data_IF_855330537755
#
_entry.id   IF_855330537755
#
_cell.length_a   1.000
_cell.length_b   1.000
_cell.length_c   1.000
_cell.angle_alpha   90.00
_cell.angle_beta   90.00
_cell.angle_gamma   90.00
#
_symmetry.space_group_name_H-M   'P 1'
#
loop_
_entity.id
_entity.type
_entity.pdbx_description
1 polymer ?
#
# COMPACT_ATOMS: atom_id res chain seq x y z
N UNK A 1 -12.04 24.90 -10.02
CA UNK A 1 -13.40 24.84 -10.53
C UNK A 1 -14.04 23.69 -9.83
N UNK A 2 -15.08 23.71 -9.14
CA UNK A 2 -15.47 22.41 -8.46
C UNK A 2 -16.47 21.36 -8.95
N UNK A 3 -16.92 20.33 -8.96
CA UNK A 3 -17.29 19.48 -10.18
C UNK A 3 -18.60 18.76 -9.04
N UNK A 4 -19.53 18.28 -9.82
CA UNK A 4 -20.54 17.06 -9.36
C UNK A 4 -20.20 16.08 -9.32
N UNK A 5 -19.92 15.24 -7.70
CA UNK A 5 -19.27 14.17 -7.44
C UNK A 5 -20.53 12.76 -8.21
N UNK A 6 -21.48 13.73 -8.36
CA UNK A 6 -22.00 12.42 -9.65
C UNK A 6 -22.22 12.11 -11.11
N UNK A 7 -21.86 13.16 -11.78
CA UNK A 7 -21.38 13.39 -13.00
C UNK A 7 -20.44 13.68 -13.37
N UNK A 8 -19.01 14.78 -12.92
CA UNK A 8 -18.32 15.36 -12.75
C UNK A 8 -18.39 16.86 -13.44
N UNK A 9 -19.58 16.91 -13.98
CA UNK A 9 -19.99 18.55 -14.38
C UNK A 9 -19.63 19.43 -13.63
N UNK A 10 -18.61 20.19 -14.28
CA UNK A 10 -18.05 21.63 -13.60
C UNK A 10 -19.40 22.18 -12.90
N UNK A 11 -19.34 22.90 -11.49
CA UNK A 11 -20.47 23.85 -10.91
C UNK A 11 -19.80 24.65 -10.52
N UNK A 12 -20.71 25.79 -10.64
CA UNK A 12 -19.93 27.10 -10.37
C UNK A 12 -19.82 27.60 -8.59
N UNK A 13 -20.57 26.77 -7.83
CA UNK A 13 -20.63 26.69 -6.26
C UNK A 13 -20.94 25.53 -5.94
N UNK A 14 -20.63 25.05 -4.76
CA UNK A 14 -21.26 23.77 -4.27
C UNK A 14 -22.37 23.88 -3.48
N UNK A 15 -22.61 25.41 -2.74
CA UNK A 15 -22.97 25.60 -1.74
C UNK A 15 -23.37 27.41 -1.93
N UNK A 16 -24.42 27.38 -0.96
CA UNK A 16 -24.82 29.10 -1.25
C UNK A 16 -24.96 28.83 0.38
N UNK A 17 -24.55 30.12 0.92
CA UNK A 17 -24.54 30.47 2.73
C UNK A 17 -25.45 31.57 2.47
N UNK A 18 -26.46 31.45 3.03
CA UNK A 18 -27.62 32.79 3.71
C UNK A 18 -26.77 33.41 5.13
N UNK A 19 -25.68 34.67 5.02
CA UNK A 19 -25.29 35.83 5.56
C UNK A 19 -26.63 35.76 6.68
N UNK A 20 -27.98 35.76 6.96
CA UNK A 20 -29.00 36.45 7.70
C UNK A 20 -29.06 35.43 8.70
N UNK A 21 -28.66 33.91 8.27
CA UNK A 21 -28.85 32.58 9.49
C UNK A 21 -27.70 32.48 10.59
N UNK A 22 -26.98 33.64 10.89
CA UNK A 22 -26.11 33.64 12.06
C UNK A 22 -26.82 33.32 13.18
N UNK A 23 -28.12 33.27 13.70
CA UNK A 23 -28.60 33.31 14.95
C UNK A 23 -28.07 31.71 15.45
N UNK A 24 -27.71 31.89 16.86
CA UNK A 24 -26.69 30.71 17.27
C UNK A 24 -27.60 29.21 17.29
N UNK A 25 -28.88 29.39 17.23
CA UNK A 25 -30.09 28.31 17.43
C UNK A 25 -30.09 27.69 16.05
N UNK A 26 -29.97 28.15 15.18
CA UNK A 26 -30.51 27.82 13.68
C UNK A 26 -29.32 27.41 12.49
N UNK A 27 -28.08 27.41 13.43
CA UNK A 27 -26.50 26.81 12.05
C UNK A 27 -26.56 28.07 11.03
N UNK A 28 -25.18 27.75 10.51
CA UNK A 28 -25.38 28.14 9.22
C UNK A 28 -25.91 27.36 7.96
N UNK A 29 -26.72 28.34 7.91
CA UNK A 29 -28.14 27.74 6.63
C UNK A 29 -27.14 27.95 5.42
N UNK A 30 -26.77 26.38 5.48
CA UNK A 30 -26.08 26.24 3.93
C UNK A 30 -27.22 25.42 3.10
N UNK A 31 -27.26 25.76 1.80
CA UNK A 31 -28.13 25.20 0.53
C UNK A 31 -27.02 24.59 -0.48
N UNK A 32 -26.95 23.37 -0.16
CA UNK A 32 -26.27 22.33 -1.43
C UNK A 32 -26.79 23.21 -2.51
N UNK A 33 -25.78 23.02 -3.87
CA UNK A 33 -26.40 23.66 -5.63
C UNK A 33 -26.66 22.23 -6.25
N UNK A 34 -27.93 22.21 -6.56
CA UNK A 34 -28.39 21.34 -7.56
C UNK A 34 -27.36 21.29 -8.57
N UNK A 35 -26.92 20.33 -9.23
CA UNK A 35 -25.72 20.08 -10.40
C UNK A 35 -26.84 20.29 -12.01
N UNK A 36 -26.82 21.13 -12.30
CA UNK A 36 -27.74 21.24 -13.76
C UNK A 36 -27.58 20.31 -15.08
N UNK A 37 -26.96 19.03 -14.38
CA UNK A 37 -26.89 18.51 -15.77
C UNK A 37 -27.66 17.18 -15.48
N UNK A 38 -27.55 16.34 -13.56
CA UNK A 38 -28.10 15.36 -13.45
C UNK A 38 -29.08 15.27 -12.37
N UNK A 39 -29.01 16.68 -12.42
CA UNK A 39 -30.04 17.38 -11.07
C UNK A 39 -30.26 16.55 -10.02
N UNK A 40 -29.03 16.08 -9.43
CA UNK A 40 -28.82 15.39 -7.78
C UNK A 40 -28.01 16.90 -7.35
N UNK A 41 -27.92 16.71 -5.69
CA UNK A 41 -26.88 17.86 -5.63
C UNK A 41 -25.75 17.64 -5.58
N UNK A 42 -25.08 18.75 -6.52
CA UNK A 42 -23.79 19.09 -6.70
C UNK A 42 -22.58 18.02 -6.03
N UNK A 43 -22.62 18.08 -4.45
CA UNK A 43 -21.34 17.52 -3.45
C UNK A 43 -22.34 17.60 -2.30
N UNK A 44 -22.97 15.81 -2.23
CA UNK A 44 -23.42 16.36 -0.59
C UNK A 44 -22.34 15.93 0.74
N UNK A 45 -21.41 16.08 0.49
CA UNK A 45 -20.11 15.40 1.75
C UNK A 45 -19.85 16.56 2.31
N UNK A 46 -19.90 18.23 1.85
CA UNK A 46 -19.88 19.27 2.22
C UNK A 46 -20.47 19.19 3.50
N UNK A 47 -21.69 18.33 3.73
CA UNK A 47 -22.31 18.69 4.94
C UNK A 47 -22.21 17.81 5.85
N UNK A 48 -21.14 16.38 5.28
CA UNK A 48 -21.31 15.28 6.03
C UNK A 48 -19.70 15.48 7.24
N UNK A 49 -19.82 14.59 7.97
CA UNK A 49 -18.52 14.12 8.85
C UNK A 49 -17.38 13.87 8.48
N UNK A 50 -16.24 14.07 9.31
CA UNK A 50 -14.85 12.95 8.44
C UNK A 50 -15.56 11.89 8.64
N UNK A 51 -15.84 11.07 9.95
CA UNK A 51 -15.97 10.11 10.07
C UNK A 51 -16.99 9.11 8.83
N UNK A 52 -18.18 9.81 8.23
CA UNK A 52 -18.95 9.62 7.02
C UNK A 52 -18.08 9.16 6.23
N UNK A 53 -17.39 10.77 5.88
CA UNK A 53 -16.70 10.59 4.52
C UNK A 53 -15.52 9.35 4.82
N UNK A 54 -14.96 8.89 6.00
CA UNK A 54 -13.94 7.70 6.19
C UNK A 54 -14.65 6.58 6.09
N UNK A 55 -16.19 5.98 6.11
CA UNK A 55 -16.52 4.85 5.56
C UNK A 55 -16.78 4.88 4.21
N UNK A 56 -17.43 5.64 3.89
CA UNK A 56 -17.52 6.18 2.26
C UNK A 56 -16.72 5.71 1.89
N UNK A 57 -15.37 6.45 2.28
CA UNK A 57 -14.00 5.60 1.16
C UNK A 57 -13.56 4.40 1.93
N UNK A 58 -13.71 3.81 2.77
CA UNK A 58 -13.55 2.34 2.70
C UNK A 58 -14.01 1.73 2.11
N UNK A 59 -15.61 1.93 1.93
CA UNK A 59 -16.38 1.71 1.07
C UNK A 59 -16.31 1.68 -0.41
N UNK A 60 -15.10 2.30 -0.74
CA UNK A 60 -14.61 2.74 -2.40
C UNK A 60 -15.90 3.42 -3.30
N UNK A 61 -16.75 3.74 -2.24
CA UNK A 61 -17.54 4.94 -3.25
C UNK A 61 -16.53 5.94 -3.76
N UNK A 62 -17.56 6.11 -5.22
CA UNK A 62 -16.31 7.11 -5.96
C UNK A 62 -17.32 8.40 -5.96
N UNK A 63 -18.15 8.51 -5.40
CA UNK A 63 -17.99 10.17 -4.27
C UNK A 63 -17.46 11.03 -4.04
N UNK A 64 -16.93 10.03 -2.77
CA UNK A 64 -16.17 10.42 -1.49
C UNK A 64 -14.87 10.63 -2.22
N UNK A 65 -14.07 9.97 -3.37
CA UNK A 65 -12.76 10.24 -3.95
C UNK A 65 -12.99 11.57 -4.44
N UNK A 66 -14.38 11.46 -5.79
CA UNK A 66 -14.59 13.33 -6.31
C UNK A 66 -14.58 13.92 -5.18
N UNK A 67 -15.23 14.25 -4.04
CA UNK A 67 -15.56 14.73 -2.69
C UNK A 67 -14.31 15.38 -2.66
N UNK A 68 -13.64 14.31 -2.38
CA UNK A 68 -11.66 14.49 -1.50
C UNK A 68 -10.81 15.44 -2.93
N UNK A 69 -10.69 14.40 -3.80
CA UNK A 69 -9.96 14.96 -5.11
C UNK A 69 -9.87 16.12 -5.82
N UNK A 70 -11.18 16.65 -6.16
CA UNK A 70 -11.43 17.79 -6.62
C UNK A 70 -12.47 18.91 -5.92
N UNK A 71 -12.71 18.64 -5.19
CA UNK A 71 -13.69 20.00 -4.33
C UNK A 71 -13.01 20.31 -3.07
N UNK A 72 -11.94 19.24 -2.61
CA UNK A 72 -11.66 19.55 -1.46
C UNK A 72 -10.33 19.86 -1.55
N UNK A 73 -9.13 18.66 -2.14
CA UNK A 73 -7.85 18.65 -2.12
C UNK A 73 -7.28 19.10 -3.55
N UNK A 74 -8.41 19.28 -4.68
CA UNK A 74 -8.14 19.60 -5.87
C UNK A 74 -7.80 21.20 -5.99
N UNK A 75 -6.55 21.69 -5.81
CA UNK A 75 -5.49 22.42 -5.87
C UNK A 75 -5.01 22.75 -7.40
N UNK A 76 -5.30 23.93 -8.07
CA UNK A 76 -4.92 23.85 -9.92
C UNK A 76 -3.28 24.64 -9.51
N UNK A 77 -2.73 24.73 -8.75
CA UNK A 77 -1.62 25.57 -8.02
C UNK A 77 -0.36 24.13 -8.58
N UNK A 78 -0.73 22.93 -8.68
CA UNK A 78 0.03 21.53 -8.79
C UNK A 78 0.76 21.32 -7.13
N UNK A 79 0.60 22.06 -6.12
CA UNK A 79 0.84 22.61 -4.60
C UNK A 79 0.06 20.92 -3.96
N UNK A 80 0.96 20.14 -2.96
CA UNK A 80 -0.01 19.06 -1.80
C UNK A 80 -0.44 20.38 -1.10
N UNK A 81 -1.94 19.73 -0.77
CA UNK A 81 -1.91 20.21 0.64
C UNK A 81 -0.98 20.37 2.11
N UNK A 82 -1.38 20.92 2.95
CA UNK A 82 -0.44 20.59 4.21
C UNK A 82 -1.52 19.53 4.95
N UNK A 83 -2.02 18.92 4.63
CA UNK A 83 -3.53 17.53 5.26
C UNK A 83 -2.45 16.70 4.51
N UNK A 84 -2.15 16.30 3.36
CA UNK A 84 -1.90 15.61 2.47
C UNK A 84 -0.45 15.10 2.79
N UNK A 85 0.45 16.50 2.89
CA UNK A 85 1.35 15.38 3.42
C UNK A 85 1.52 15.21 4.36
N UNK A 86 0.74 15.55 5.87
CA UNK A 86 0.76 14.97 6.84
C UNK A 86 0.04 13.76 7.09
N UNK A 87 -1.02 13.05 6.22
CA UNK A 87 -1.04 11.72 5.64
C UNK A 87 -0.50 11.36 5.29
N UNK A 88 0.60 11.69 3.89
CA UNK A 88 1.57 11.19 3.56
C UNK A 88 3.11 10.71 4.25
N UNK A 89 3.08 11.82 5.09
CA UNK A 89 4.24 11.10 6.59
C UNK A 89 3.60 10.07 7.38
N UNK A 90 2.28 10.06 8.03
CA UNK A 90 1.59 9.42 8.61
C UNK A 90 1.78 7.88 8.00
N UNK A 91 1.79 7.93 6.54
CA UNK A 91 1.36 6.27 6.14
C UNK A 91 2.94 6.21 5.68
N UNK A 92 4.12 7.04 5.89
CA UNK A 92 5.51 6.71 5.47
C UNK A 92 5.93 5.65 6.36
N UNK A 93 5.54 6.73 7.62
CA UNK A 93 5.93 5.87 8.95
C UNK A 93 5.28 4.68 9.19
N UNK A 94 4.41 4.63 9.08
CA UNK A 94 3.25 2.85 8.68
C UNK A 94 4.16 2.01 8.60
N UNK A 95 4.80 2.31 6.93
CA UNK A 95 5.13 1.86 6.13
C UNK A 95 6.69 0.85 6.91
N UNK A 96 7.37 2.00 7.24
CA UNK A 96 8.46 1.75 8.26
C UNK A 96 7.94 0.83 8.93
N UNK A 97 6.80 1.09 10.22
CA UNK A 97 7.08 0.04 10.91
C UNK A 97 6.48 -1.47 10.55
N UNK A 98 5.71 -1.50 9.50
CA UNK A 98 5.07 -2.76 9.15
C UNK A 98 6.42 -3.62 8.18
N UNK A 99 7.47 -2.75 7.36
CA UNK A 99 8.39 -3.68 6.90
C UNK A 99 9.56 -4.26 8.04
N UNK A 100 9.65 -3.10 9.13
CA UNK A 100 10.13 -3.89 10.32
C UNK A 100 9.93 -4.89 10.44
N UNK A 101 8.51 -5.11 11.40
CA UNK A 101 7.75 -5.88 11.67
C UNK A 101 7.83 -7.28 10.87
N UNK A 102 7.59 -7.00 9.79
CA UNK A 102 7.77 -8.15 8.88
C UNK A 102 9.50 -8.74 8.63
N UNK A 103 10.17 -7.87 8.83
CA UNK A 103 11.70 -8.28 8.20
C UNK A 103 11.83 -8.96 9.76
N UNK A 104 11.57 -8.27 11.24
CA UNK A 104 11.90 -9.03 12.33
C UNK A 104 11.31 -10.68 12.25
N UNK A 105 9.87 -10.36 11.85
CA UNK A 105 9.40 -11.94 12.01
C UNK A 105 10.09 -13.08 10.86
N UNK A 106 10.37 -12.71 10.00
CA UNK A 106 10.70 -13.31 9.09
C UNK A 106 12.39 -14.25 9.37
N UNK A 107 12.85 -13.15 10.61
CA UNK A 107 14.19 -13.97 11.19
C UNK A 107 13.71 -15.24 11.83
N UNK A 108 14.19 -16.63 11.56
CA UNK A 108 14.25 -17.77 12.07
C UNK A 108 14.62 -17.26 13.50
N UNK A 109 14.08 -17.16 14.87
CA UNK A 109 14.70 -17.23 15.92
C UNK A 109 14.90 -18.63 16.36
N UNK A 110 16.27 -18.88 16.01
CA UNK A 110 16.82 -20.09 16.26
C UNK A 110 16.86 -20.19 17.91
N UNK A 111 16.38 -20.19 18.78
CA UNK A 111 15.75 -21.00 19.61
C UNK A 111 14.66 -21.73 20.41
N UNK A 112 14.27 -22.78 19.75
CA UNK A 112 13.40 -23.52 19.99
C UNK A 112 14.55 -24.95 19.97
N UNK A 113 15.37 -25.29 19.84
CA UNK A 113 15.73 -26.51 20.10
C UNK A 113 16.50 -26.66 21.67
N UNK A 114 16.26 -25.80 22.50
CA UNK A 114 16.57 -25.71 23.73
C UNK A 114 15.28 -25.91 24.91
N UNK A 115 14.47 -26.96 24.24
CA UNK A 115 13.56 -27.48 25.26
C UNK A 115 14.31 -28.81 25.81
N UNK A 116 14.44 -28.08 27.08
CA UNK A 116 15.35 -29.17 28.16
C UNK A 116 14.79 -30.16 27.95
N UNK A 117 15.77 -31.61 27.89
CA UNK A 117 15.08 -32.94 27.63
C UNK A 117 15.73 -33.23 29.36
N UNK A 118 14.64 -33.31 30.51
CA UNK A 118 15.04 -33.38 31.54
C UNK A 118 15.67 -34.92 31.99
N UNK A 119 16.65 -35.15 32.23
CA UNK A 119 17.27 -36.68 32.55
C UNK A 119 16.58 -37.69 33.24
N UNK A 120 16.28 -38.49 32.53
CA UNK A 120 15.46 -39.61 32.84
C UNK A 120 16.45 -40.70 33.69
N UNK A 121 16.25 -41.58 35.03
CA UNK A 121 17.55 -42.25 35.51
C UNK A 121 17.95 -43.53 34.85
N UNK A 122 18.48 -43.31 34.68
CA UNK A 122 19.96 -44.56 34.44
C UNK A 122 19.20 -46.09 33.97
N UNK A 123 19.19 -46.59 32.53
CA UNK A 123 19.53 -47.94 32.38
C UNK A 123 20.79 -48.69 32.36
N UNK A 124 21.13 -49.29 33.10
CA UNK A 124 22.29 -49.66 33.39
C UNK A 124 23.35 -51.10 31.96
N UNK A 125 22.37 -51.04 31.04
CA UNK A 125 23.33 -51.91 30.03
C UNK A 125 23.26 -51.10 28.80
N UNK A 126 23.79 -50.45 28.44
CA UNK A 126 24.54 -50.18 26.65
C UNK A 126 26.02 -50.42 26.86
N UNK A 127 26.59 -51.71 25.87
CA UNK A 127 27.60 -51.67 25.38
C UNK A 127 28.74 -50.78 24.85
N UNK A 128 29.71 -49.92 24.84
CA UNK A 128 30.92 -50.05 23.95
C UNK A 128 30.45 -50.26 22.81
N UNK A 129 30.24 -49.80 21.61
CA UNK A 129 31.43 -49.95 20.45
C UNK A 129 31.55 -48.57 19.71
N UNK A 130 32.97 -48.06 20.00
CA UNK A 130 33.53 -46.88 18.99
C UNK A 130 33.62 -47.91 17.85
N UNK A 131 33.64 -47.49 16.20
CA UNK A 131 34.19 -47.33 15.63
C UNK A 131 34.35 -46.25 13.96
N UNK A 132 35.21 -45.94 13.89
CA UNK A 132 35.09 -44.61 13.08
C UNK A 132 34.95 -44.94 11.47
N UNK A 133 34.28 -43.70 10.98
CA UNK A 133 35.03 -43.27 9.98
C UNK A 133 34.87 -42.01 9.63
N UNK A 134 36.13 -40.85 9.39
CA UNK A 134 35.77 -39.55 8.92
C UNK A 134 34.87 -39.47 7.53
N UNK A 135 34.21 -38.55 7.22
CA UNK A 135 34.15 -37.92 6.32
C UNK A 135 34.00 -36.46 6.30
N UNK A 136 34.88 -36.24 6.84
CA UNK A 136 35.05 -34.46 7.13
C UNK A 136 34.72 -33.56 5.72
N UNK A 137 33.29 -33.61 5.31
CA UNK A 137 33.77 -32.65 3.78
C UNK A 137 32.49 -31.44 4.34
N UNK A 138 32.58 -30.45 5.25
CA UNK A 138 32.32 -29.40 5.67
C UNK A 138 33.02 -28.11 4.71
N UNK A 139 31.87 -28.26 3.50
CA UNK A 139 32.26 -26.96 2.82
C UNK A 139 30.79 -27.05 2.79
N UNK A 140 29.98 -26.69 3.66
CA UNK A 140 28.56 -25.90 3.79
C UNK A 140 29.19 -24.73 4.05
N UNK A 141 29.24 -23.87 2.68
CA UNK A 141 29.51 -22.32 2.75
C UNK A 141 29.20 -21.61 3.55
N UNK A 142 29.15 -20.78 4.48
CA UNK A 142 29.36 -19.99 5.43
C UNK A 142 28.48 -19.41 4.77
N UNK A 143 27.06 -18.94 4.12
CA UNK A 143 26.33 -18.13 4.20
C UNK A 143 25.83 -17.63 5.61
N UNK A 144 26.64 -16.69 6.20
CA UNK A 144 26.18 -16.18 7.56
C UNK A 144 24.96 -15.46 7.25
N UNK A 145 23.64 -15.81 8.02
CA UNK A 145 22.36 -14.87 7.20
C UNK A 145 22.78 -13.02 7.29
N UNK A 146 22.80 -12.65 6.34
CA UNK A 146 22.98 -11.55 6.26
C UNK A 146 22.59 -10.20 7.09
N UNK A 147 21.19 -11.00 7.13
CA UNK A 147 20.19 -10.19 8.51
C UNK A 147 21.15 -9.90 9.68
N UNK A 148 21.78 -10.62 9.73
CA UNK A 148 22.76 -9.89 11.07
C UNK A 148 23.40 -8.68 11.22
N UNK A 149 24.04 -8.22 9.90
CA UNK A 149 24.66 -7.30 9.56
C UNK A 149 23.75 -5.98 9.79
N UNK A 150 22.74 -6.00 9.46
CA UNK A 150 21.65 -4.48 9.99
C UNK A 150 21.05 -4.60 11.41
N UNK A 151 21.49 -6.01 11.88
CA UNK A 151 21.09 -5.95 13.66
C UNK A 151 22.44 -5.41 14.35
N UNK A 152 23.44 -5.58 13.65
CA UNK A 152 24.76 -5.11 14.30
C UNK A 152 24.79 -3.37 14.26
N UNK A 153 24.09 -2.83 13.27
CA UNK A 153 24.21 -1.57 13.05
C UNK A 153 24.22 -0.27 14.42
N UNK A 154 23.90 0.73 14.35
CA UNK A 154 23.82 1.27 15.59
C UNK A 154 21.92 1.72 14.92
N UNK A 155 21.17 1.97 16.29
CA UNK A 155 19.66 1.86 15.82
C UNK A 155 19.07 2.66 15.31
N UNK A 156 19.98 4.07 14.91
CA UNK A 156 19.49 5.16 13.72
C UNK A 156 19.78 4.63 12.74
N UNK A 157 21.23 4.01 12.31
CA UNK A 157 21.05 3.80 10.98
C UNK A 157 20.16 2.87 10.49
N UNK A 158 19.49 2.12 11.26
CA UNK A 158 18.66 0.75 10.81
C UNK A 158 17.60 1.79 10.71
N UNK A 159 17.10 2.94 11.65
CA UNK A 159 15.92 3.61 11.45
C UNK A 159 15.90 4.30 10.18
N UNK A 160 17.14 4.70 9.88
CA UNK A 160 17.46 5.81 8.78
C UNK A 160 17.43 4.78 7.33
N UNK A 161 17.52 3.55 7.25
CA UNK A 161 17.85 2.55 6.47
C UNK A 161 16.29 2.37 6.03
N UNK A 162 15.48 1.91 7.05
CA UNK A 162 14.04 1.53 6.52
C UNK A 162 13.16 2.60 6.24
N UNK A 163 13.32 3.98 6.66
CA UNK A 163 13.22 5.12 6.45
C UNK A 163 12.83 5.38 4.90
N UNK A 164 14.03 5.40 4.81
CA UNK A 164 14.82 5.49 2.96
C UNK A 164 14.20 4.57 1.96
N UNK A 165 14.32 3.05 2.69
CA UNK A 165 13.87 2.07 1.64
C UNK A 165 12.53 2.55 1.55
N UNK A 166 11.46 2.29 2.33
CA UNK A 166 9.79 3.22 2.29
C UNK A 166 9.96 4.38 1.27
N UNK A 167 10.44 5.57 1.80
CA UNK A 167 10.26 6.14 0.82
C UNK A 167 10.83 6.29 -0.47
N UNK A 168 11.72 5.62 -1.15
CA UNK A 168 12.03 5.36 -2.38
C UNK A 168 11.11 4.21 -2.98
N UNK A 169 10.80 3.28 -2.53
CA UNK A 169 9.17 2.29 -2.86
C UNK A 169 8.24 3.19 -3.15
N UNK A 170 7.68 4.45 -2.24
CA UNK A 170 6.95 5.14 -2.23
C UNK A 170 7.01 5.91 -3.65
N UNK A 171 8.08 6.55 -3.70
CA UNK A 171 8.55 7.48 -4.56
C UNK A 171 8.36 6.38 -6.16
N UNK A 172 8.96 5.68 -5.61
CA UNK A 172 9.06 4.27 -7.27
C UNK A 172 7.52 4.15 -8.12
N UNK A 173 6.84 4.27 -7.09
CA UNK A 173 5.29 4.03 -7.18
C UNK A 173 4.75 4.64 -7.63
N UNK A 174 4.78 6.13 -7.07
CA UNK A 174 4.28 7.18 -7.80
C UNK A 174 4.60 7.89 -9.01
N UNK A 175 6.09 8.05 -9.38
CA UNK A 175 7.06 8.00 -10.42
C UNK A 175 6.44 7.95 -11.27
N UNK A 176 6.83 6.66 -11.76
CA UNK A 176 6.10 5.98 -13.08
C UNK A 176 4.66 6.52 -13.32
N UNK A 177 3.51 6.37 -12.23
CA UNK A 177 2.42 6.73 -12.77
C UNK A 177 2.44 7.95 -12.88
N UNK A 178 3.13 8.89 -12.35
CA UNK A 178 3.24 10.53 -12.89
C UNK A 178 3.75 10.54 -14.08
N UNK A 179 4.56 10.02 -14.21
CA UNK A 179 5.41 10.56 -16.33
C UNK A 179 4.57 9.82 -17.15
N UNK A 180 3.72 8.68 -17.26
CA UNK A 180 3.53 7.98 -17.95
C UNK A 180 2.23 8.71 -17.98
N UNK A 181 1.58 9.55 -17.22
CA UNK A 181 -0.26 10.17 -17.52
C UNK A 181 0.29 11.55 -18.05
N UNK A 182 2.02 12.49 -17.62
CA UNK A 182 2.18 13.35 -17.90
C UNK A 182 2.62 13.75 -19.43
N UNK A 183 3.00 12.13 -19.83
CA UNK A 183 3.90 12.15 -21.29
C UNK A 183 2.56 12.21 -22.13
N UNK A 184 2.81 12.72 -23.68
CA UNK A 184 1.70 12.92 -24.53
C UNK A 184 2.85 11.61 -25.82
N UNK A 185 2.25 10.62 -24.99
CA UNK A 185 2.71 9.04 -25.64
C UNK A 185 1.74 9.12 -27.49
N UNK A 186 2.69 8.74 -28.00
CA UNK A 186 2.45 8.82 -29.62
C UNK A 186 1.44 7.73 -29.84
N UNK A 187 0.58 7.59 -30.86
CA UNK A 187 -0.73 6.58 -31.25
C UNK A 187 0.69 5.07 -31.69
N UNK A 188 0.51 3.82 -31.21
CA UNK A 188 -1.11 3.50 -30.25
C UNK A 188 -1.27 3.70 -29.14
N UNK A 189 -0.02 4.18 -28.30
CA UNK A 189 -0.26 4.03 -27.11
C UNK A 189 -0.84 4.71 -26.23
N UNK A 190 -1.53 6.37 -27.19
CA UNK A 190 -2.66 7.07 -26.67
C UNK A 190 -3.76 6.42 -26.17
N UNK A 191 -4.38 4.98 -26.93
CA UNK A 191 -5.78 4.86 -27.05
C UNK A 191 -5.33 4.05 -25.68
N UNK A 192 -4.28 3.90 -25.18
CA UNK A 192 -4.03 2.88 -23.85
C UNK A 192 -3.87 3.83 -22.76
N UNK A 193 -3.17 5.20 -22.67
CA UNK A 193 -3.00 5.76 -21.26
C UNK A 193 -4.14 7.03 -21.74
N UNK A 194 -4.68 7.49 -20.41
CA UNK A 194 -4.96 9.18 -21.03
C UNK A 194 -3.81 9.89 -20.41
N UNK A 195 -3.78 11.07 -21.51
CA UNK A 195 -2.96 12.30 -20.72
C UNK A 195 -3.95 12.92 -19.62
N UNK A 196 -2.76 13.76 -18.59
CA UNK A 196 -3.63 14.01 -17.25
C UNK A 196 -2.48 15.33 -17.07
N UNK A 197 -2.59 16.38 -17.04
CA UNK A 197 -2.03 17.16 -16.75
C UNK A 197 -1.61 17.64 -15.38
N UNK A 198 -2.65 17.10 -14.21
CA UNK A 198 -2.02 17.72 -13.17
C UNK A 198 -1.66 16.55 -12.22
N UNK A 199 -0.04 16.47 -12.34
CA UNK A 199 0.60 15.41 -11.23
C UNK A 199 0.08 15.07 -9.41
N UNK A 200 -0.26 16.58 -8.89
CA UNK A 200 -0.02 16.40 -7.84
C UNK A 200 -1.78 15.91 -7.35
N UNK A 201 -2.58 15.40 -8.31
CA UNK A 201 -3.72 15.63 -7.67
C UNK A 201 -3.70 13.15 -8.22
N UNK A 202 -2.95 13.11 -9.33
CA UNK A 202 -2.86 11.55 -9.24
C UNK A 202 -2.08 11.51 -7.87
N UNK A 203 -1.34 11.95 -7.47
CA UNK A 203 -0.42 11.48 -6.35
C UNK A 203 -1.06 11.39 -4.93
N UNK A 204 -2.16 12.99 -4.65
CA UNK A 204 -2.82 12.72 -3.61
C UNK A 204 -3.87 11.75 -3.62
N UNK A 205 -4.47 11.21 -5.21
CA UNK A 205 -5.61 9.98 -5.14
C UNK A 205 -4.78 8.69 -4.78
N UNK A 206 -3.39 8.64 -4.97
CA UNK A 206 -2.77 7.43 -4.30
C UNK A 206 -2.45 7.20 -3.27
N UNK A 207 -1.86 8.54 -2.73
CA UNK A 207 -2.14 8.65 -0.89
C UNK A 207 -3.47 8.48 -0.30
N UNK A 208 -4.75 9.27 -1.10
CA UNK A 208 -6.01 8.92 0.35
C UNK A 208 -6.15 7.77 -0.04
N UNK A 209 -6.02 6.28 -1.20
CA UNK A 209 -6.46 5.19 -1.67
C UNK A 209 -5.84 4.34 -0.65
N UNK A 210 -4.19 5.12 -0.35
CA UNK A 210 -3.42 3.94 0.27
C UNK A 210 -3.50 4.10 1.95
N UNK A 211 -4.53 4.81 2.54
CA UNK A 211 -5.12 4.90 4.24
C UNK A 211 -5.20 3.29 4.45
N UNK A 212 -5.89 2.62 4.01
CA UNK A 212 -5.79 1.13 4.50
C UNK A 212 -4.63 0.40 5.03
N UNK A 213 -3.14 1.11 4.67
CA UNK A 213 -2.25 0.88 5.08
C UNK A 213 -1.95 1.02 6.84
N UNK A 214 -3.01 1.60 7.31
CA UNK A 214 -3.52 2.14 8.78
C UNK A 214 -3.84 0.89 9.41
N UNK A 215 -4.79 0.04 8.77
CA UNK A 215 -5.90 -0.78 9.28
C UNK A 215 -5.23 -1.97 10.06
N UNK A 216 -3.79 -2.14 10.03
CA UNK A 216 -3.03 -3.25 10.69
C UNK A 216 -2.70 -2.75 11.66
N UNK A 217 -2.82 -1.42 12.46
CA UNK A 217 -3.17 -0.67 13.91
C UNK A 217 -4.00 -1.52 14.21
N UNK A 218 -5.22 -1.77 13.84
CA UNK A 218 -6.23 -2.16 14.22
C UNK A 218 -6.04 -4.15 14.68
N UNK A 219 -5.31 -4.86 13.96
CA UNK A 219 -4.84 -5.86 13.93
C UNK A 219 -3.82 -5.86 15.19
N UNK A 220 -3.22 -4.48 15.72
CA UNK A 220 -2.20 -5.22 16.39
C UNK A 220 -2.72 -5.28 18.02
N UNK A 221 -4.34 -4.43 18.26
CA UNK A 221 -5.38 -4.54 19.56
C UNK A 221 -5.69 -6.22 19.37
N UNK A 222 -5.77 -6.69 18.18
CA UNK A 222 -6.44 -8.04 18.13
C UNK A 222 -5.58 -9.01 17.84
N UNK A 223 -4.89 -10.27 18.05
CA UNK A 223 -4.71 -11.45 17.77
C UNK A 223 -5.23 -11.71 16.32
N UNK A 224 -5.21 -11.62 15.14
CA UNK A 224 -5.55 -12.30 13.72
C UNK A 224 -4.71 -13.05 13.77
N UNK A 225 -4.74 -14.51 12.93
CA UNK A 225 -4.15 -14.55 12.02
C UNK A 225 -3.01 -14.14 10.95
N UNK A 226 -2.15 -14.14 11.70
CA UNK A 226 -1.09 -13.18 10.92
C UNK A 226 -0.48 -13.45 9.62
N UNK A 227 -0.37 -14.19 8.61
CA UNK A 227 -0.29 -14.34 7.71
C UNK A 227 -1.66 -14.21 6.59
N UNK A 228 -2.36 -14.18 6.73
CA UNK A 228 -4.01 -14.39 6.08
C UNK A 228 -4.61 -12.57 6.30
N UNK A 229 -4.03 -12.37 7.49
CA UNK A 229 -4.37 -10.93 7.78
C UNK A 229 -3.75 -10.02 6.98
N UNK A 230 -2.36 -10.16 6.67
CA UNK A 230 -1.55 -9.19 6.05
C UNK A 230 -1.65 -9.42 4.22
N UNK A 231 -1.88 -10.32 4.24
CA UNK A 231 -2.34 -10.90 2.83
C UNK A 231 -3.29 -9.87 2.37
N UNK A 232 -4.46 -9.64 3.07
CA UNK A 232 -5.74 -9.28 2.71
C UNK A 232 -5.68 -7.70 2.83
N UNK A 233 -4.96 -7.45 3.88
CA UNK A 233 -4.59 -5.68 3.63
C UNK A 233 -3.88 -5.32 2.17
N UNK A 234 -2.82 -6.27 2.44
CA UNK A 234 -2.01 -5.86 0.90
C UNK A 234 -2.64 -5.95 -0.58
N UNK A 235 -3.97 -7.10 -0.17
CA UNK A 235 -5.14 -6.64 -2.09
C UNK A 235 -5.48 -6.18 -1.66
N UNK A 236 -6.48 -4.87 -0.45
CA UNK A 236 -7.14 -4.09 -0.24
C UNK A 236 -6.55 -2.73 -0.85
N UNK A 237 -5.19 -2.93 0.02
CA UNK A 237 -4.32 -1.18 -0.80
C UNK A 237 -4.56 -1.55 -2.61
N UNK A 238 -3.79 -2.16 -2.99
CA UNK A 238 -4.38 -2.39 -4.72
C UNK A 238 -5.22 -2.25 -5.33
N UNK A 239 -6.48 -3.29 -5.05
CA UNK A 239 -7.72 -2.77 -5.35
C UNK A 239 -8.01 -1.47 -5.14
N UNK A 240 -7.68 -0.76 -3.56
CA UNK A 240 -8.08 0.59 -3.38
C UNK A 240 -7.31 1.96 -4.56
N UNK A 241 -6.19 1.32 -4.84
CA UNK A 241 -5.43 2.25 -5.23
C UNK A 241 -5.74 2.28 -6.89
N UNK A 242 -6.26 1.03 -7.55
CA UNK A 242 -6.77 0.76 -8.97
C UNK A 242 -8.29 1.59 -9.15
N UNK A 243 -8.73 0.98 -8.04
CA UNK A 243 -9.93 1.87 -8.13
C UNK A 243 -10.16 3.54 -7.93
N UNK A 244 -8.91 4.25 -7.13
CA UNK A 244 -9.29 5.83 -6.88
C UNK A 244 -8.09 6.09 -8.52
N UNK A 245 -7.37 5.34 -9.17
CA UNK A 245 -7.00 5.19 -10.83
C UNK A 245 -8.28 5.48 -11.55
N UNK A 246 -8.96 4.58 -11.50
CA UNK A 246 -9.97 4.77 -12.12
C UNK A 246 -11.07 5.79 -12.01
N UNK A 247 -11.26 5.87 -11.03
CA UNK A 247 -12.36 7.10 -10.54
C UNK A 247 -11.54 8.65 -11.05
N UNK A 248 -10.20 8.40 -10.92
CA UNK A 248 -9.49 9.72 -11.18
C UNK A 248 -9.87 9.90 -12.88
N UNK A 249 -9.12 9.20 -13.52
CA UNK A 249 -8.93 8.71 -15.26
C UNK A 249 -10.23 8.49 -15.95
N UNK A 250 -11.20 8.27 -15.36
CA UNK A 250 -12.50 7.40 -16.23
C UNK A 250 -11.86 6.61 -17.34
N UNK A 251 -10.61 6.27 -17.59
CA UNK A 251 -10.36 5.04 -18.13
C UNK A 251 -10.64 3.75 -18.64
N UNK A 252 -11.28 3.57 -17.43
CA UNK A 252 -11.91 2.32 -17.14
C UNK A 252 -11.14 1.16 -16.40
N UNK A 253 -11.86 0.18 -15.41
CA UNK A 253 -10.85 -0.56 -15.01
C UNK A 253 -9.24 -1.32 -15.33
N UNK A 254 -9.64 -1.62 -16.70
CA UNK A 254 -8.03 -2.72 -17.37
C UNK A 254 -7.07 -1.70 -17.08
N UNK A 255 -7.54 -0.27 -17.71
CA UNK A 255 -6.34 0.84 -17.90
C UNK A 255 -5.68 1.24 -16.75
N UNK A 256 -6.64 1.60 -15.79
CA UNK A 256 -6.43 1.54 -13.99
C UNK A 256 -5.44 0.47 -13.29
N UNK A 257 -5.40 -0.91 -13.95
CA UNK A 257 -5.48 -1.87 -13.19
C UNK A 257 -3.82 -1.95 -14.26
N UNK A 258 -3.50 -1.82 -15.23
CA UNK A 258 -2.62 -1.23 -15.73
C UNK A 258 -1.49 -0.48 -15.57
N UNK A 259 -1.59 0.82 -15.16
CA UNK A 259 -1.26 1.62 -14.65
C UNK A 259 -0.75 1.08 -13.42
N UNK A 260 -1.66 0.66 -12.19
CA UNK A 260 -1.33 0.57 -10.84
C UNK A 260 -0.18 -1.00 -11.58
N UNK A 261 -0.40 -1.53 -12.25
CA UNK A 261 0.64 -2.63 -11.84
C UNK A 261 2.46 -2.10 -12.65
N UNK A 262 2.26 -1.65 -13.55
CA UNK A 262 3.66 -0.39 -13.83
C UNK A 262 4.15 0.43 -12.33
N UNK A 263 3.33 1.07 -11.96
CA UNK A 263 3.85 1.23 -10.47
C UNK A 263 4.09 0.15 -9.40
N UNK A 264 3.49 -0.59 -9.35
CA UNK A 264 3.66 -2.07 -8.00
C UNK A 264 5.11 -2.67 -9.04
N UNK A 265 5.44 -2.58 -9.97
CA UNK A 265 6.63 -3.31 -10.47
C UNK A 265 7.71 -2.67 -10.16
N UNK A 266 7.87 -1.00 -11.00
CA UNK A 266 8.47 -0.20 -10.41
C UNK A 266 9.41 -0.50 -8.50
N UNK A 267 7.93 -0.41 -7.78
CA UNK A 267 7.99 -0.37 -6.43
C UNK A 267 9.25 -1.46 -5.78
N UNK A 268 8.62 -2.88 -6.50
CA UNK A 268 8.82 -4.55 -6.23
C UNK A 268 10.48 -4.03 -6.75
N UNK A 269 10.94 -3.61 -7.93
CA UNK A 269 12.30 -3.72 -8.35
C UNK A 269 13.07 -2.81 -7.58
N UNK A 270 12.59 -1.73 -7.29
CA UNK A 270 13.73 -0.88 -6.16
C UNK A 270 13.41 -1.49 -4.60
N UNK A 271 12.33 -1.82 -4.43
CA UNK A 271 12.78 -2.41 -2.96
C UNK A 271 13.64 -3.97 -2.80
N UNK A 272 13.59 -4.52 -3.69
CA UNK A 272 14.20 -5.73 -4.40
C UNK A 272 15.76 -5.14 -4.67
N UNK A 273 15.88 -4.38 -5.63
CA UNK A 273 17.46 -3.98 -5.97
C UNK A 273 17.95 -3.04 -4.19
N UNK A 274 17.29 -2.46 -3.60
CA UNK A 274 17.95 -1.70 -1.78
C UNK A 274 18.31 -2.92 -1.25
N UNK A 275 17.27 -4.40 -1.32
CA UNK A 275 17.38 -5.20 0.00
C UNK A 275 18.48 -5.88 -0.72
N UNK A 276 18.89 -6.30 -1.74
CA UNK A 276 19.74 -7.27 -2.38
C UNK A 276 21.53 -6.38 -2.17
N UNK A 277 21.34 -5.12 -2.56
CA UNK A 277 22.81 -4.03 -2.02
C UNK A 277 23.22 -3.87 -0.44
N UNK A 278 21.87 -4.38 0.28
CA UNK A 278 22.35 -3.91 1.64
C UNK A 278 22.35 -5.55 1.90
N UNK A 279 22.41 -6.41 1.02
CA UNK A 279 22.85 -7.89 1.23
C UNK A 279 22.17 -8.64 1.82
N UNK A 280 20.43 -8.42 1.97
CA UNK A 280 19.74 -9.18 2.49
C UNK A 280 19.39 -10.33 1.94
N UNK A 281 19.06 -11.84 2.62
CA UNK A 281 18.93 -12.45 1.22
C UNK A 281 17.60 -12.36 0.56
N UNK A 282 17.88 -13.36 -0.52
CA UNK A 282 16.44 -13.14 -1.44
C UNK A 282 15.51 -13.56 -1.37
N UNK A 283 15.07 -14.34 0.15
CA UNK A 283 13.97 -15.25 0.68
C UNK A 283 13.25 -14.05 1.29
N UNK A 284 14.09 -13.04 1.73
CA UNK A 284 13.44 -11.99 2.89
C UNK A 284 12.81 -11.05 1.95
N UNK A 285 13.88 -10.27 0.69
CA UNK A 285 13.62 -9.53 -0.26
C UNK A 285 12.53 -10.32 -0.73
N UNK A 286 11.71 -11.20 -1.50
CA UNK A 286 10.67 -11.75 -2.00
C UNK A 286 9.48 -11.68 -0.48
N UNK A 287 9.68 -11.65 0.52
CA UNK A 287 9.04 -11.34 1.59
C UNK A 287 8.28 -10.16 1.85
N UNK A 288 8.64 -9.26 1.24
CA UNK A 288 8.34 -7.74 1.71
C UNK A 288 7.50 -7.77 -0.20
N UNK A 289 7.75 -8.49 -0.50
CA UNK A 289 6.64 -8.47 -2.15
C UNK A 289 5.65 -9.68 -1.66
N UNK A 290 4.91 -10.29 -0.81
CA UNK A 290 4.08 -10.84 -0.20
C UNK A 290 2.76 -11.22 -1.26
N UNK A 291 2.80 -10.24 -2.30
CA UNK A 291 1.50 -10.10 -3.72
C UNK A 291 2.31 -10.99 -4.59
N UNK A 292 3.40 -11.50 -4.67
CA UNK A 292 4.04 -12.02 -5.82
C UNK A 292 3.68 -13.68 -5.62
N UNK A 293 3.75 -14.08 -4.07
CA UNK A 293 3.83 -15.68 -4.08
C UNK A 293 2.09 -15.73 -3.84
N UNK A 294 0.79 -15.34 -3.57
CA UNK A 294 -0.34 -15.38 -3.76
C UNK A 294 -0.66 -14.78 -5.23
N UNK A 295 -0.34 -14.60 -5.85
CA UNK A 295 -0.67 -14.05 -7.26
C UNK A 295 0.01 -15.20 -7.96
N UNK A 296 1.42 -16.04 -7.77
CA UNK A 296 1.84 -16.80 -8.45
C UNK A 296 1.34 -18.28 -8.60
N UNK A 297 0.88 -18.55 -7.24
CA UNK A 297 -0.58 -19.45 -6.54
C UNK A 297 -1.30 -19.45 -7.31
N UNK A 298 -2.34 -18.30 -6.84
CA UNK A 298 -3.19 -18.15 -7.54
C UNK A 298 -3.50 -18.38 -8.97
N UNK A 299 -2.10 -17.81 -10.12
CA UNK A 299 -1.82 -17.89 -11.23
C UNK A 299 -1.94 -19.64 -11.67
N UNK A 300 -1.53 -20.31 -11.14
CA UNK A 300 -0.51 -21.70 -10.94
C UNK A 300 -2.20 -22.55 -11.12
N UNK A 301 -2.90 -21.74 -9.79
CA UNK A 301 -4.37 -22.91 -9.81
C UNK A 301 -5.42 -22.11 -10.89
N UNK A 302 -5.41 -21.36 -11.26
CA UNK A 302 -6.03 -20.80 -12.32
C UNK A 302 -5.59 -21.87 -13.43
N UNK A 303 -4.10 -21.41 -13.90
CA UNK A 303 -3.39 -22.39 -15.40
C UNK A 303 -3.42 -23.88 -14.97
N UNK A 304 -3.95 -24.69 -14.27
CA UNK A 304 -4.36 -25.70 -13.53
C UNK A 304 -5.91 -26.14 -14.02
N UNK A 305 -6.72 -24.78 -13.72
CA UNK A 305 -7.90 -25.43 -13.76
C UNK A 305 -8.54 -24.75 -15.50
N UNK A 306 -7.77 -24.34 -16.18
CA UNK A 306 -7.75 -23.73 -17.79
C UNK A 306 -7.23 -25.06 -18.38
N UNK A 307 -6.30 -25.89 -17.70
CA UNK A 307 -5.90 -26.69 -18.32
C UNK A 307 -4.12 -26.56 -19.48
N UNK A 308 -3.71 -25.18 -19.06
CA UNK A 308 -2.55 -24.90 -19.31
C UNK A 308 -1.19 -25.23 -18.81
N UNK A 309 -0.78 -26.62 -18.84
CA UNK A 309 0.28 -26.95 -18.27
C UNK A 309 0.06 -28.89 -17.59
N UNK A 310 0.27 -29.79 -18.81
CA UNK A 310 1.07 -30.80 -18.74
C UNK A 310 2.43 -30.25 -19.08
#
# INVERSE_FOLDING_TARGET
MPICIECRYPVSSLYTTYSKADDRTLGKGVRLTQCPRCKRFADKYVEHDFVVLFIDLVLIKPQVYRHLLFNRLGREDGRFNPSIIRLGVLLLLFDVYLTWARIEEAMPSSSATDAISMPTPSDPFAHLTSNATGSSDSSTSGLLPSSYLLSEQPIILQYVFFLLLCALETISFHLPIRTVLSLRLPRPLSYLIPHYPHPAVISTALLVSSFTKLFPLLLLIWKYDLPSSASAVSWAVIINNVAALEILLECGVIRAVILAAVGAVCRAGVGWGILRAAGVGSGVAAAGVVETGDLIELWKRLALHVGIGQ
#
